data_IF_590295906424
#
_entry.id   IF_590295906424
#
_cell.length_a   1.000
_cell.length_b   1.000
_cell.length_c   1.000
_cell.angle_alpha   90.00
_cell.angle_beta   90.00
_cell.angle_gamma   90.00
#
_symmetry.space_group_name_H-M   'P 1'
#
loop_
_entity.id
_entity.type
_entity.pdbx_description
1 polymer ?
#
# COMPACT_ATOMS: atom_id res chain seq x y z
N UNK A 1 4.45 -1.26 8.15
CA UNK A 1 4.80 0.02 9.25
C UNK A 1 3.74 0.88 9.25
N UNK A 2 2.42 0.88 8.36
CA UNK A 2 1.55 1.39 8.13
C UNK A 2 1.99 3.52 8.33
N UNK A 3 3.36 3.79 8.21
CA UNK A 3 3.62 4.99 8.52
C UNK A 3 2.98 6.05 7.74
N UNK A 4 2.38 5.72 6.18
CA UNK A 4 1.77 7.44 5.91
C UNK A 4 0.53 7.36 6.29
N UNK A 5 -0.62 6.12 6.44
CA UNK A 5 -1.87 6.11 6.90
C UNK A 5 -1.66 7.00 8.51
N UNK A 6 -0.36 7.04 9.72
CA UNK A 6 -0.41 7.26 10.69
C UNK A 6 -0.30 8.47 10.53
N UNK A 7 0.74 8.80 9.78
CA UNK A 7 1.05 10.36 9.39
C UNK A 7 -0.32 10.99 8.87
N UNK A 8 -0.91 10.56 7.99
CA UNK A 8 -2.27 11.12 7.52
C UNK A 8 -3.79 11.26 8.75
N UNK A 9 -3.57 10.33 9.54
CA UNK A 9 -4.31 10.79 10.74
C UNK A 9 -4.30 11.66 11.38
N UNK A 10 -2.84 11.57 11.81
CA UNK A 10 -1.84 12.87 12.93
C UNK A 10 -2.09 14.19 12.21
N UNK A 11 -1.65 14.51 11.35
CA UNK A 11 -2.44 15.51 10.40
C UNK A 11 -3.78 16.07 10.36
N UNK A 12 -4.63 15.16 10.38
CA UNK A 12 -6.37 15.30 10.27
C UNK A 12 -6.47 15.43 11.94
N UNK A 13 -6.21 15.30 12.90
CA UNK A 13 -6.42 15.36 14.06
C UNK A 13 -5.88 16.59 14.38
N UNK A 14 -5.07 17.31 13.64
CA UNK A 14 -4.11 18.48 14.13
C UNK A 14 -4.77 19.53 13.61
N UNK A 15 -5.56 18.82 12.24
CA UNK A 15 -6.46 19.87 11.36
C UNK A 15 -7.81 19.69 11.66
N UNK A 16 -8.16 18.80 12.93
CA UNK A 16 -9.51 18.98 13.16
C UNK A 16 -10.40 18.15 12.06
N UNK A 17 -10.30 17.41 10.83
CA UNK A 17 -10.55 17.06 10.03
C UNK A 17 -11.47 15.56 10.79
N UNK A 18 -12.67 15.92 10.42
CA UNK A 18 -13.94 14.89 10.63
C UNK A 18 -13.45 12.96 10.56
N UNK A 19 -13.63 12.40 11.78
CA UNK A 19 -12.30 11.23 11.84
C UNK A 19 -13.20 9.85 10.42
N UNK A 20 -14.19 10.23 10.22
CA UNK A 20 -14.66 9.00 9.60
C UNK A 20 -14.11 9.60 7.76
N UNK A 21 -14.08 10.66 7.71
CA UNK A 21 -13.01 11.43 6.54
C UNK A 21 -11.32 10.82 6.55
N UNK A 22 -11.16 10.78 7.61
CA UNK A 22 -9.62 11.00 8.01
C UNK A 22 -9.30 9.29 7.64
N UNK A 23 -10.44 8.29 8.29
CA UNK A 23 -9.91 7.33 8.32
C UNK A 23 -9.85 6.64 7.02
N UNK A 24 -10.86 7.07 5.94
CA UNK A 24 -11.06 6.46 4.41
C UNK A 24 -9.54 7.32 3.52
N UNK A 25 -9.08 8.44 3.66
CA UNK A 25 -7.75 8.96 3.56
C UNK A 25 -6.64 8.10 3.82
N UNK A 26 -6.39 7.84 5.33
CA UNK A 26 -5.34 6.99 5.77
C UNK A 26 -5.69 5.53 5.13
N UNK A 27 -6.79 4.83 4.73
CA UNK A 27 -6.35 3.55 3.75
C UNK A 27 -6.74 3.85 2.60
N UNK A 28 -7.39 4.75 1.58
CA UNK A 28 -6.15 4.83 0.14
C UNK A 28 -5.23 5.56 0.39
N UNK A 29 -4.52 6.28 1.36
CA UNK A 29 -3.07 6.54 0.83
C UNK A 29 -2.25 4.95 1.42
N UNK A 30 -2.62 4.00 2.27
CA UNK A 30 -2.17 2.63 2.27
C UNK A 30 -2.19 1.58 1.60
N UNK A 31 -3.11 1.42 0.74
CA UNK A 31 -3.52 0.70 -0.10
C UNK A 31 -3.45 1.19 -1.26
N UNK A 32 -2.75 2.23 -1.77
CA UNK A 32 -2.14 2.73 -2.80
C UNK A 32 -0.49 3.11 -2.78
N UNK A 33 -0.11 2.98 -1.75
CA UNK A 33 1.29 2.54 -1.17
C UNK A 33 1.55 1.20 -1.49
N UNK A 34 0.33 0.48 -0.98
CA UNK A 34 1.19 -1.14 -1.08
C UNK A 34 0.71 -1.65 -2.57
N UNK A 35 -0.12 -1.06 -3.38
CA UNK A 35 -0.49 -1.09 -5.39
C UNK A 35 1.01 -0.98 -5.75
N UNK A 36 1.75 0.16 -5.31
CA UNK A 36 3.27 0.55 -6.04
C UNK A 36 4.09 -0.36 -5.64
N UNK A 37 4.00 -1.14 -4.26
CA UNK A 37 4.97 -1.81 -3.92
C UNK A 37 5.07 -3.21 -4.21
N UNK A 38 3.92 -3.81 -4.70
CA UNK A 38 3.75 -4.55 -5.68
C UNK A 38 4.25 -4.50 -7.68
N UNK A 39 3.73 -3.75 -7.73
CA UNK A 39 4.46 -2.82 -9.06
C UNK A 39 6.04 -2.93 -8.69
N UNK A 40 6.70 -2.53 -7.87
CA UNK A 40 8.30 -1.98 -7.86
C UNK A 40 8.73 -3.64 -7.46
N UNK A 41 7.96 -4.61 -7.16
CA UNK A 41 8.47 -5.84 -6.44
C UNK A 41 8.66 -6.51 -8.27
N UNK A 42 8.09 -6.42 -8.87
CA UNK A 42 7.87 -7.15 -10.34
C UNK A 42 9.01 -6.34 -10.95
N UNK A 43 8.93 -5.03 -11.28
CA UNK A 43 9.99 -4.13 -12.04
C UNK A 43 11.21 -4.38 -11.57
N UNK A 44 11.64 -4.63 -10.04
CA UNK A 44 12.57 -4.89 -9.25
C UNK A 44 13.63 -5.96 -9.70
N UNK A 45 12.42 -7.19 -9.88
CA UNK A 45 12.89 -8.78 -9.87
C UNK A 45 12.54 -9.22 -8.11
N UNK A 46 12.69 -8.26 -7.42
CA UNK A 46 12.24 -8.65 -5.18
C UNK A 46 11.55 -9.87 -5.24
N UNK A 47 11.81 -11.19 -5.02
CA UNK A 47 11.40 -11.96 -4.71
C UNK A 47 10.98 -12.38 -2.98
N UNK A 48 11.17 -11.17 -2.24
CA UNK A 48 11.04 -11.53 -1.04
C UNK A 48 10.70 -9.87 -0.49
N UNK A 49 9.52 -9.65 0.18
CA UNK A 49 9.24 -8.09 0.38
C UNK A 49 9.37 -8.68 2.24
N UNK A 50 10.03 -7.74 2.91
CA UNK A 50 9.66 -8.10 4.46
C UNK A 50 10.43 -9.20 5.01
N UNK A 51 11.03 -9.96 4.30
CA UNK A 51 11.53 -11.43 4.98
C UNK A 51 10.27 -12.24 4.47
N UNK A 52 8.99 -12.08 3.58
CA UNK A 52 8.18 -13.06 3.06
C UNK A 52 8.06 -12.82 1.50
N UNK A 53 7.72 -13.80 1.10
CA UNK A 53 7.77 -14.28 -0.58
C UNK A 53 6.85 -12.74 -1.16
N UNK A 54 7.50 -12.16 -1.92
CA UNK A 54 6.77 -11.34 -2.84
C UNK A 54 5.83 -11.65 -3.48
N UNK A 55 4.32 -10.88 -3.49
CA UNK A 55 3.41 -11.68 -4.29
C UNK A 55 3.54 -11.91 -5.86
N UNK A 56 4.22 -11.49 -6.40
CA UNK A 56 4.45 -11.85 -7.74
C UNK A 56 5.28 -13.30 -7.92
N UNK A 57 6.56 -13.41 -6.99
CA UNK A 57 6.92 -14.51 -6.60
C UNK A 57 5.60 -15.87 -6.41
N UNK A 58 4.89 -15.63 -5.72
CA UNK A 58 4.03 -16.82 -5.26
C UNK A 58 3.19 -16.82 -6.06
N UNK A 59 2.51 -15.70 -6.78
CA UNK A 59 1.25 -16.14 -7.71
C UNK A 59 1.46 -15.40 -9.21
N UNK A 60 2.59 -15.74 -9.56
CA UNK A 60 3.20 -14.79 -10.89
C UNK A 60 3.22 -13.52 -11.54
N UNK A 61 3.48 -13.28 -12.62
CA UNK A 61 3.66 -12.17 -12.80
C UNK A 61 2.46 -10.94 -13.19
N UNK A 62 1.65 -11.57 -13.79
CA UNK A 62 0.60 -11.05 -14.73
C UNK A 62 -0.73 -10.99 -13.36
N UNK A 63 -0.68 -11.92 -12.31
CA UNK A 63 -1.73 -11.78 -11.60
C UNK A 63 -1.11 -10.76 -10.59
N UNK A 64 -0.04 -10.71 -10.05
CA UNK A 64 0.63 -9.47 -8.96
C UNK A 64 0.38 -8.28 -9.89
N UNK A 65 0.24 -8.20 -11.13
CA UNK A 65 0.53 -7.14 -12.19
C UNK A 65 -0.80 -6.34 -11.78
N UNK A 66 -2.09 -7.68 -12.35
CA UNK A 66 -3.27 -7.03 -12.11
C UNK A 66 -3.91 -6.47 -10.70
N UNK A 67 -3.72 -7.36 -9.81
CA UNK A 67 -3.60 -6.90 -8.32
C UNK A 67 -3.33 -5.66 -7.86
N UNK A 68 -1.85 -4.90 -8.22
CA UNK A 68 -1.53 -3.70 -7.98
C UNK A 68 -2.63 -2.97 -9.01
N UNK A 69 -2.65 -3.22 -10.28
CA UNK A 69 -3.62 -2.14 -10.71
C UNK A 69 -4.78 -2.06 -10.28
N UNK A 70 -5.54 -2.81 -9.95
CA UNK A 70 -6.89 -2.79 -8.76
C UNK A 70 -6.80 -2.43 -7.38
N UNK A 71 -5.74 -2.17 -6.59
CA UNK A 71 -5.75 -1.71 -5.45
C UNK A 71 -5.78 -0.09 -5.27
#
# INVERSE_FOLDING_TARGET
>A
KMLRAKMALRAADLLKVDRAAAMHWAAAIEVLHNASLIHDDICDGDRLRRGRPAVWSVYGRDVALTLGDWL
#
